data_IF_094088493283
#
_entry.id   IF_094088493283
#
_cell.length_a   1.000
_cell.length_b   1.000
_cell.length_c   1.000
_cell.angle_alpha   90.00
_cell.angle_beta   90.00
_cell.angle_gamma   90.00
#
_symmetry.space_group_name_H-M   'P 1'
#
loop_
_entity.id
_entity.type
_entity.pdbx_description
1 polymer ?
#
# COMPACT_ATOMS: atom_id res chain seq x y z
N UNK A 1 -1.09 2.42 8.68
CA UNK A 1 -1.61 0.87 8.39
C UNK A 1 -2.64 1.27 7.08
N UNK A 2 -2.74 1.28 5.73
CA UNK A 2 -3.42 1.16 5.23
C UNK A 2 -4.04 -0.29 4.78
N UNK A 3 -5.14 -0.38 4.76
CA UNK A 3 -5.42 -1.56 4.55
C UNK A 3 -5.93 -1.68 2.76
N UNK A 4 -5.36 -2.49 2.10
CA UNK A 4 -6.02 -2.67 0.52
C UNK A 4 -6.43 -4.39 0.29
N UNK A 5 -7.37 -4.58 0.18
CA UNK A 5 -8.44 -5.51 -0.44
C UNK A 5 -8.15 -6.00 -1.60
N UNK A 6 -8.05 -7.47 -1.91
CA UNK A 6 -6.99 -8.27 -3.38
C UNK A 6 -8.82 -9.29 -3.32
N UNK A 7 -9.00 -9.41 -4.61
CA UNK A 7 -9.91 -10.08 -5.07
C UNK A 7 -8.70 -11.20 -5.69
N UNK A 8 -8.88 -12.33 -4.88
CA UNK A 8 -7.94 -13.75 -5.68
C UNK A 8 -8.59 -14.97 -5.59
N UNK A 9 -8.87 -15.52 -7.06
CA UNK A 9 -9.54 -16.47 -7.48
C UNK A 9 -9.37 -17.22 -8.70
N UNK A 10 -9.65 -18.71 -9.07
CA UNK A 10 -9.31 -18.87 -10.39
C UNK A 10 -10.46 -20.69 -10.54
N UNK A 11 -9.56 -21.14 -11.06
CA UNK A 11 -10.13 -22.35 -12.08
C UNK A 11 -9.37 -23.58 -10.83
N UNK A 12 -9.40 -24.32 -9.69
CA UNK A 12 -8.92 -25.89 -9.27
C UNK A 12 -9.30 -27.04 -9.91
N UNK A 13 -8.34 -27.83 -9.58
CA UNK A 13 -8.80 -29.07 -9.85
C UNK A 13 -9.32 -29.82 -9.22
N UNK A 14 -10.04 -29.51 -7.54
CA UNK A 14 -10.97 -30.36 -7.34
C UNK A 14 -11.45 -29.28 -6.63
N UNK A 15 -12.92 -29.34 -5.86
CA UNK A 15 -13.38 -28.54 -4.73
C UNK A 15 -12.98 -28.57 -3.93
N UNK A 16 -12.15 -29.44 -3.47
CA UNK A 16 -11.45 -28.91 -2.25
C UNK A 16 -10.47 -27.79 -2.37
N UNK A 17 -10.23 -26.89 -3.63
CA UNK A 17 -9.43 -26.05 -3.69
C UNK A 17 -8.21 -25.88 -3.69
N UNK A 18 -7.63 -27.02 -2.92
CA UNK A 18 -5.97 -26.94 -2.88
C UNK A 18 -4.91 -26.67 -3.74
N UNK A 19 -5.32 -26.90 -5.07
CA UNK A 19 -4.48 -27.40 -6.65
C UNK A 19 -5.11 -26.14 -7.69
N UNK A 20 -4.79 -25.30 -8.25
CA UNK A 20 -5.11 -25.18 -9.21
C UNK A 20 -5.08 -25.68 -10.51
N UNK A 21 -6.00 -25.38 -11.64
CA UNK A 21 -5.99 -25.62 -12.73
C UNK A 21 -4.72 -26.47 -13.54
N UNK A 22 -4.00 -27.50 -14.09
CA UNK A 22 -3.48 -27.16 -14.87
C UNK A 22 -3.95 -26.23 -16.37
N UNK A 23 -2.92 -25.31 -16.89
CA UNK A 23 -3.16 -24.16 -17.50
C UNK A 23 -4.69 -23.28 -17.17
N UNK A 24 -4.44 -23.25 -15.76
CA UNK A 24 -5.24 -21.96 -15.22
C UNK A 24 -4.72 -20.86 -14.61
N UNK A 25 -4.67 -19.74 -14.53
CA UNK A 25 -3.81 -18.82 -13.29
C UNK A 25 -4.94 -18.64 -12.90
N UNK A 26 -4.78 -18.06 -11.35
CA UNK A 26 -5.11 -17.29 -10.48
C UNK A 26 -4.98 -16.07 -10.84
N UNK A 27 -6.18 -15.30 -10.84
CA UNK A 27 -6.43 -14.04 -11.58
C UNK A 27 -6.49 -13.13 -9.89
N UNK A 28 -5.45 -12.61 -9.67
CA UNK A 28 -5.42 -11.24 -8.19
C UNK A 28 -6.00 -9.90 -8.66
N UNK A 29 -7.05 -9.52 -8.42
CA UNK A 29 -7.81 -8.46 -9.19
C UNK A 29 -7.64 -7.23 -7.73
N UNK A 30 -6.70 -5.97 -8.18
CA UNK A 30 -6.87 -5.19 -6.70
C UNK A 30 -5.91 -4.02 -7.15
N UNK A 31 -5.44 -3.68 -6.64
CA UNK A 31 -5.81 -3.24 -4.86
C UNK A 31 -6.81 -2.58 -5.28
N UNK A 32 -7.57 -2.88 -3.61
CA UNK A 32 -8.99 -1.83 -3.82
C UNK A 32 -8.56 -1.50 -2.10
N UNK A 33 -9.21 0.07 -2.26
CA UNK A 33 -9.10 0.69 -0.43
C UNK A 33 -10.13 0.27 0.34
N UNK A 34 -11.57 -0.25 -0.45
CA UNK A 34 -12.52 -0.34 0.53
C UNK A 34 -12.96 -1.96 0.43
N UNK A 35 -13.72 -2.59 1.83
CA UNK A 35 -13.98 -4.18 1.54
C UNK A 35 -15.23 -4.06 0.61
N UNK A 36 -16.13 -3.04 0.78
CA UNK A 36 -17.12 -3.14 -0.59
C UNK A 36 -16.59 -2.81 -1.69
N UNK A 37 -16.21 -2.63 -2.14
CA UNK A 37 -15.59 -2.61 -3.56
C UNK A 37 -14.86 -3.91 -4.04
N UNK A 38 -13.82 -4.79 -3.41
CA UNK A 38 -13.73 -5.41 -3.40
C UNK A 38 -14.63 -7.00 -3.18
N UNK A 39 -15.65 -6.85 -2.17
CA UNK A 39 -16.87 -7.53 -2.34
C UNK A 39 -17.74 -6.85 -3.83
N UNK A 40 -17.85 -5.98 -4.36
CA UNK A 40 -18.65 -6.03 -5.13
C UNK A 40 -18.10 -6.08 -6.48
N UNK A 41 -16.80 -6.77 -6.75
CA UNK A 41 -16.00 -7.29 -7.96
C UNK A 41 -15.91 -8.95 -7.26
N UNK A 42 -15.67 -9.23 -6.25
CA UNK A 42 -15.81 -10.58 -6.00
C UNK A 42 -17.06 -11.21 -6.14
N UNK A 43 -18.14 -10.69 -6.19
CA UNK A 43 -19.64 -10.80 -5.93
C UNK A 43 -19.62 -11.23 -7.71
N UNK A 44 -19.56 -9.86 -8.55
CA UNK A 44 -19.09 -10.19 -9.94
C UNK A 44 -18.42 -11.44 -10.84
N UNK A 45 -17.27 -11.24 -9.97
CA UNK A 45 -16.46 -12.86 -10.34
C UNK A 45 -17.18 -14.01 -10.17
N UNK A 46 -17.57 -13.98 -8.90
CA UNK A 46 -18.34 -15.25 -8.75
C UNK A 46 -19.52 -15.52 -9.53
N UNK A 47 -20.40 -14.29 -9.46
CA UNK A 47 -21.83 -15.01 -10.64
C UNK A 47 -21.39 -15.11 -11.99
N UNK A 48 -20.25 -14.47 -12.64
CA UNK A 48 -19.36 -15.00 -13.96
C UNK A 48 -19.24 -16.20 -13.54
N UNK A 49 -18.71 -17.11 -12.90
CA UNK A 49 -18.20 -18.37 -12.97
C UNK A 49 -19.29 -19.22 -11.45
N UNK A 50 -20.45 -18.51 -11.57
CA UNK A 50 -21.35 -19.86 -11.08
C UNK A 50 -21.43 -21.13 -11.28
N UNK A 51 -21.91 -21.43 -12.98
CA UNK A 51 -21.91 -22.57 -13.25
C UNK A 51 -20.59 -23.58 -13.20
N UNK A 52 -19.49 -22.89 -12.78
CA UNK A 52 -18.24 -23.67 -12.68
C UNK A 52 -18.11 -23.72 -11.28
N UNK A 53 -17.94 -25.41 -10.61
CA UNK A 53 -18.10 -25.96 -9.66
C UNK A 53 -16.58 -25.71 -9.24
N UNK A 54 -15.73 -25.84 -9.99
CA UNK A 54 -13.87 -25.85 -9.70
C UNK A 54 -13.47 -24.33 -9.39
N UNK A 55 -14.69 -23.03 -9.66
CA UNK A 55 -14.24 -21.82 -9.75
C UNK A 55 -14.00 -21.38 -8.40
N UNK A 56 -13.14 -20.55 -7.59
CA UNK A 56 -13.48 -19.71 -6.39
C UNK A 56 -12.64 -18.71 -6.01
N UNK A 57 -13.11 -17.87 -5.93
CA UNK A 57 -12.55 -16.45 -5.58
C UNK A 57 -12.96 -16.14 -3.44
N UNK A 58 -11.74 -15.92 -3.35
CA UNK A 58 -11.67 -15.20 -1.53
C UNK A 58 -11.32 -13.80 -2.08
N UNK A 59 -11.28 -12.89 -1.09
CA UNK A 59 -10.94 -11.75 -0.60
C UNK A 59 -9.72 -11.48 0.47
N UNK A 60 -8.61 -11.25 0.01
CA UNK A 60 -7.42 -11.10 0.79
C UNK A 60 -7.46 -9.40 1.12
N UNK A 61 -6.83 -9.41 2.48
CA UNK A 61 -6.60 -8.01 3.23
C UNK A 61 -5.08 -8.39 3.17
N UNK A 62 -4.61 -7.48 2.44
CA UNK A 62 -3.20 -6.70 2.76
C UNK A 62 -2.91 -5.51 3.45
N UNK A 63 -2.23 -5.80 4.29
CA UNK A 63 -1.62 -4.90 5.79
C UNK A 63 -0.52 -4.29 4.88
N UNK A 64 -0.01 -2.89 4.33
CA UNK A 64 0.84 -1.86 4.04
C UNK A 64 1.12 -0.82 5.13
N UNK A 65 2.49 -1.11 5.73
CA UNK A 65 2.76 0.56 6.23
C UNK A 65 3.29 1.27 5.50
N UNK A 66 2.50 2.37 5.65
CA UNK A 66 2.68 3.56 4.80
C UNK A 66 3.74 4.33 5.07
N UNK A 67 5.17 4.38 4.27
CA UNK A 67 6.06 5.14 5.11
C UNK A 67 5.91 6.45 4.30
N UNK A 68 6.32 7.61 5.26
CA UNK A 68 6.47 8.89 4.97
C UNK A 68 7.40 9.91 5.16
N UNK A 69 7.64 10.71 4.39
CA UNK A 69 8.99 12.00 4.66
C UNK A 69 8.26 12.94 5.25
N UNK A 70 9.04 13.36 6.62
CA UNK A 70 8.10 14.24 7.42
C UNK A 70 9.31 15.04 7.67
N UNK A 71 9.42 16.28 7.58
CA UNK A 71 10.46 17.12 7.80
C UNK A 71 10.06 19.14 7.42
N UNK A 72 11.39 19.99 8.00
CA UNK A 72 10.98 20.95 7.53
C UNK A 72 12.36 22.03 8.24
N UNK A 73 12.32 23.76 8.05
CA UNK A 73 13.10 24.02 8.93
C UNK A 73 12.19 24.65 10.17
N UNK A 74 13.42 24.59 11.67
CA UNK A 74 13.36 24.65 12.63
C UNK A 74 13.94 25.88 12.90
N UNK A 75 13.04 26.00 14.45
CA UNK A 75 14.13 27.75 14.74
C UNK A 75 15.11 27.31 15.30
N UNK A 76 15.96 25.79 15.53
CA UNK A 76 16.92 25.26 16.39
C UNK A 76 17.00 24.38 16.16
N UNK A 77 18.68 23.83 16.47
CA UNK A 77 19.17 22.42 16.40
C UNK A 77 18.83 21.57 17.13
N UNK A 78 17.46 22.10 18.17
CA UNK A 78 17.02 21.14 18.86
C UNK A 78 15.43 20.20 18.22
N UNK A 79 15.27 20.77 16.84
CA UNK A 79 14.28 20.62 16.05
C UNK A 79 13.00 20.48 16.69
N UNK A 80 12.82 20.55 18.10
CA UNK A 80 11.66 21.12 18.42
C UNK A 80 10.43 21.87 18.31
N UNK A 81 10.70 23.33 17.71
CA UNK A 81 10.04 24.42 17.52
C UNK A 81 10.30 24.45 15.74
N UNK A 82 8.83 24.24 14.27
CA UNK A 82 9.16 24.70 13.32
C UNK A 82 9.30 26.57 13.37
N UNK A 83 9.87 26.82 11.81
CA UNK A 83 10.31 28.35 11.84
C UNK A 83 9.15 28.69 10.82
N UNK A 84 8.31 27.66 10.16
CA UNK A 84 7.43 28.07 9.11
C UNK A 84 5.83 27.12 9.43
N UNK A 85 5.32 27.04 10.15
CA UNK A 85 3.64 26.54 10.12
C UNK A 85 4.40 25.18 10.37
N UNK A 86 3.68 24.03 9.74
CA UNK A 86 4.09 22.49 10.01
C UNK A 86 4.53 22.30 9.07
N UNK A 87 5.34 20.72 10.22
CA UNK A 87 6.21 19.87 9.05
C UNK A 87 5.63 19.48 7.85
N UNK A 88 6.66 19.70 6.58
CA UNK A 88 5.72 19.51 5.00
C UNK A 88 5.90 17.60 5.13
N UNK A 89 5.02 17.29 5.11
CA UNK A 89 4.61 15.49 5.05
C UNK A 89 4.56 15.41 3.57
N UNK A 90 5.14 14.39 3.41
CA UNK A 90 5.55 13.98 1.75
C UNK A 90 5.08 12.22 1.45
N UNK A 91 4.42 11.87 1.46
CA UNK A 91 3.49 10.20 1.13
C UNK A 91 2.29 10.31 0.76
N UNK A 92 1.60 9.05 1.14
CA UNK A 92 2.35 7.92 1.16
C UNK A 92 2.84 7.34 0.46
N UNK A 93 4.34 6.62 0.76
CA UNK A 93 5.09 5.84 0.02
C UNK A 93 4.64 4.10 0.04
N UNK A 94 4.40 3.62 -0.27
CA UNK A 94 4.72 2.20 -0.22
C UNK A 94 5.35 1.17 0.47
N UNK A 95 7.09 2.20 -0.19
CA UNK A 95 8.18 0.94 0.25
C UNK A 95 8.86 1.87 0.80
N UNK A 96 10.06 1.60 2.28
CA UNK A 96 11.02 2.11 2.81
C UNK A 96 11.53 2.66 1.88
N UNK A 97 12.23 2.56 0.54
CA UNK A 97 13.22 2.93 -0.19
C UNK A 97 12.75 3.80 -0.89
N UNK A 98 11.37 4.17 -1.47
CA UNK A 98 10.68 5.24 -2.24
C UNK A 98 11.05 6.46 -1.29
N UNK A 99 10.23 6.25 -0.28
CA UNK A 99 10.67 7.37 0.94
C UNK A 99 11.77 7.86 0.99
N UNK A 100 12.89 6.85 1.39
CA UNK A 100 14.80 7.10 1.31
C UNK A 100 14.88 7.71 0.31
N UNK A 101 14.45 7.78 -1.00
CA UNK A 101 14.97 8.08 -2.26
C UNK A 101 14.48 9.49 -1.88
N UNK A 102 13.10 10.13 -1.79
CA UNK A 102 12.85 11.27 -1.78
C UNK A 102 13.51 12.18 0.03
N UNK A 103 13.46 11.37 0.43
CA UNK A 103 14.20 11.73 2.23
C UNK A 103 15.08 12.07 1.39
N UNK A 104 16.54 11.50 1.06
CA UNK A 104 17.27 11.49 0.68
C UNK A 104 17.81 12.99 -0.36
N UNK A 105 16.44 13.02 -1.45
CA UNK A 105 16.78 13.97 -2.16
C UNK A 105 16.33 15.50 -1.39
N UNK A 106 15.53 15.19 -0.69
CA UNK A 106 14.71 16.78 0.13
C UNK A 106 16.24 17.01 1.00
N UNK A 107 16.68 16.25 2.00
CA UNK A 107 17.92 16.42 2.24
C UNK A 107 18.92 16.83 2.08
N UNK A 108 19.58 16.21 0.75
CA UNK A 108 20.44 16.53 0.12
C UNK A 108 20.11 18.17 -0.72
N UNK A 109 18.92 18.46 -0.37
CA UNK A 109 18.68 20.11 -1.10
C UNK A 109 18.81 20.62 -0.19
N UNK A 110 18.77 20.34 0.87
CA UNK A 110 18.50 21.28 2.22
C UNK A 110 20.18 20.97 3.07
N UNK A 111 21.08 20.72 2.67
CA UNK A 111 22.25 19.87 3.05
C UNK A 111 22.44 21.24 3.66
N UNK A 112 22.97 22.41 3.37
CA UNK A 112 23.83 23.59 3.70
C UNK A 112 22.83 24.09 5.18
N UNK A 113 21.09 23.91 4.83
CA UNK A 113 20.74 24.33 6.20
C UNK A 113 21.01 23.75 7.34
N UNK A 114 21.16 23.92 8.36
CA UNK A 114 22.00 23.56 9.46
C UNK A 114 20.86 23.34 10.57
N UNK A 115 19.23 23.57 10.17
CA UNK A 115 17.86 23.96 10.54
C UNK A 115 16.99 23.18 10.03
N UNK A 116 17.12 22.50 8.20
CA UNK A 116 16.48 21.79 7.92
C UNK A 116 16.47 20.33 8.49
N UNK A 117 15.41 19.64 8.57
CA UNK A 117 15.49 18.00 8.64
C UNK A 117 14.61 17.67 8.60
N UNK A 118 14.86 16.25 8.12
CA UNK A 118 13.60 15.61 6.91
C UNK A 118 13.57 14.00 8.23
N UNK A 119 12.74 13.45 8.30
CA UNK A 119 13.05 11.81 9.01
C UNK A 119 11.81 11.01 7.85
N UNK A 120 12.04 9.81 7.93
CA UNK A 120 11.12 8.73 7.21
C UNK A 120 10.30 8.04 8.78
N UNK A 121 8.76 8.32 9.06
CA UNK A 121 8.04 7.84 9.83
C UNK A 121 7.06 7.12 9.24
N UNK A 122 6.60 6.07 9.84
CA UNK A 122 5.20 4.98 9.19
C UNK A 122 4.51 5.04 10.52
N UNK A 123 3.29 5.22 9.23
CA UNK A 123 2.03 5.58 10.08
C UNK A 123 0.95 4.43 9.70
#
# INVERSE_FOLDING_TARGET
MSEQYWVVGGVYTSTEFNTVAPGSNLSRLGPFDTYDEAKAVWRAKSMENVDEAYARFHIEKEEHDEWWVVGGIYTGTDFKTIAKGEEEKIGPFQTYEEARKVWWQKSSANVDDAYARFRIDHL
#
